data_IF_093191739691
#
_entry.id   IF_093191739691
#
_cell.length_a   1.000
_cell.length_b   1.000
_cell.length_c   1.000
_cell.angle_alpha   90.00
_cell.angle_beta   90.00
_cell.angle_gamma   90.00
#
_symmetry.space_group_name_H-M   'P 1'
#
loop_
_entity.id
_entity.type
_entity.pdbx_description
1 polymer ?
#
# COMPACT_ATOMS: atom_id res chain seq x y z
N UNK A 1 21.66 -9.83 21.16
CA UNK A 1 20.89 -9.36 21.46
C UNK A 1 19.76 -8.69 19.35
N UNK A 2 20.85 -9.72 18.41
CA UNK A 2 20.45 -8.97 16.87
C UNK A 2 19.28 -9.92 16.63
N UNK A 3 18.72 -10.92 17.01
CA UNK A 3 18.11 -11.84 16.29
C UNK A 3 16.11 -11.83 15.99
N UNK A 4 15.96 -10.33 17.41
CA UNK A 4 14.22 -10.34 17.22
C UNK A 4 14.68 -8.87 16.74
N UNK A 5 15.20 -7.96 16.56
CA UNK A 5 15.60 -6.90 15.94
C UNK A 5 15.56 -6.92 14.32
N UNK A 6 16.23 -7.72 13.44
CA UNK A 6 16.17 -8.26 12.28
C UNK A 6 14.97 -8.65 11.40
N UNK A 7 14.58 -9.75 12.66
CA UNK A 7 13.37 -10.42 12.10
C UNK A 7 12.20 -9.32 11.85
N UNK A 8 12.09 -8.38 12.82
CA UNK A 8 11.17 -7.23 12.92
C UNK A 8 11.48 -6.76 11.55
N UNK A 9 12.65 -5.94 11.06
CA UNK A 9 13.14 -5.21 10.14
C UNK A 9 12.83 -6.19 8.42
N UNK A 10 13.04 -7.64 8.88
CA UNK A 10 12.77 -7.92 7.62
C UNK A 10 11.35 -8.17 7.30
N UNK A 11 10.12 -8.77 8.28
CA UNK A 11 8.83 -8.92 8.43
C UNK A 11 8.10 -7.40 8.05
N UNK A 12 8.86 -6.41 8.83
CA UNK A 12 8.50 -5.07 8.05
C UNK A 12 8.90 -4.33 6.46
N UNK A 13 9.88 -4.68 6.27
CA UNK A 13 10.08 -4.91 4.66
C UNK A 13 8.96 -5.41 3.68
N UNK A 14 8.78 -6.98 4.11
CA UNK A 14 7.90 -7.98 3.68
C UNK A 14 6.54 -6.97 3.81
N UNK A 15 6.39 -7.02 4.74
CA UNK A 15 4.64 -6.79 5.08
C UNK A 15 4.24 -5.51 4.14
N UNK A 16 5.32 -4.27 3.95
CA UNK A 16 5.64 -3.18 3.39
C UNK A 16 5.68 -3.33 1.39
N UNK A 17 6.25 -4.34 1.20
CA UNK A 17 6.54 -4.82 -0.17
C UNK A 17 4.91 -5.06 -0.50
N UNK A 18 4.47 -6.49 -0.05
CA UNK A 18 3.19 -6.86 -0.13
C UNK A 18 1.81 -5.89 -0.31
N UNK A 19 1.94 -5.10 0.89
CA UNK A 19 1.33 -3.97 0.85
C UNK A 19 1.40 -3.09 -0.60
N UNK A 20 2.65 -2.51 -1.26
CA UNK A 20 2.49 -1.52 -2.21
C UNK A 20 2.10 -2.44 -3.43
N UNK A 21 2.60 -4.08 -3.78
CA UNK A 21 2.24 -4.99 -4.47
C UNK A 21 0.40 -4.56 -4.54
N UNK A 22 -0.10 -4.93 -3.53
CA UNK A 22 -1.94 -4.80 -3.44
C UNK A 22 -2.51 -3.68 -3.60
N UNK A 23 -2.10 -2.90 -3.65
CA UNK A 23 -2.03 -1.69 -3.51
C UNK A 23 -2.02 -1.17 -5.39
N UNK A 24 -1.02 -1.23 -6.13
CA UNK A 24 -0.92 -1.23 -7.69
C UNK A 24 -1.79 -2.65 -8.43
N UNK A 25 -2.23 -3.40 -8.01
CA UNK A 25 -3.34 -4.36 -8.33
C UNK A 25 -4.50 -3.95 -8.05
N UNK A 26 -4.58 -3.16 -7.34
CA UNK A 26 -6.00 -2.65 -6.88
C UNK A 26 -6.39 -1.31 -8.13
N UNK A 27 -5.57 -0.62 -8.03
CA UNK A 27 -5.26 0.84 -8.64
C UNK A 27 -5.11 0.46 -10.53
N UNK A 28 -4.54 -0.64 -10.64
CA UNK A 28 -4.82 -1.17 -12.24
C UNK A 28 -5.53 -1.63 -12.71
N UNK A 29 -6.09 -2.78 -11.99
CA UNK A 29 -7.93 -2.88 -11.88
C UNK A 29 -8.92 -1.72 -11.81
N UNK A 30 -8.52 -1.22 -11.20
CA UNK A 30 -9.90 0.21 -11.21
C UNK A 30 -9.83 1.14 -12.17
N UNK A 31 -8.55 1.39 -12.65
CA UNK A 31 -8.38 1.50 -14.15
C UNK A 31 -8.66 1.09 -15.36
N UNK A 32 -8.67 -0.31 -15.17
CA UNK A 32 -9.18 -1.36 -16.31
C UNK A 32 -10.82 -1.40 -16.23
N UNK A 33 -11.25 -1.49 -15.28
CA UNK A 33 -12.55 -1.15 -15.12
C UNK A 33 -12.99 -0.09 -15.73
N UNK A 34 -12.35 1.40 -15.41
CA UNK A 34 -13.17 2.70 -15.69
C UNK A 34 -12.74 2.94 -16.98
N UNK A 35 -11.89 2.54 -17.61
CA UNK A 35 -11.16 2.61 -19.07
C UNK A 35 -11.88 1.70 -19.85
N UNK A 36 -12.73 0.59 -19.41
CA UNK A 36 -13.03 -0.47 -20.41
C UNK A 36 -14.10 -0.03 -21.30
N UNK A 37 -14.16 0.06 -22.40
CA UNK A 37 -15.34 0.62 -23.30
C UNK A 37 -16.80 -0.29 -22.79
N UNK A 38 -17.17 -0.55 -21.92
CA UNK A 38 -18.29 -1.44 -21.60
C UNK A 38 -19.38 0.29 -21.42
N UNK A 39 -20.73 -0.27 -21.29
CA UNK A 39 -21.86 0.64 -21.17
C UNK A 39 -22.15 0.86 -20.00
N UNK A 40 -21.35 -0.24 -18.70
CA UNK A 40 -22.05 -0.09 -17.89
C UNK A 40 -22.24 0.55 -16.40
N UNK A 41 -22.27 1.72 -16.39
CA UNK A 41 -22.16 2.78 -15.30
C UNK A 41 -21.89 2.02 -14.16
N UNK A 42 -22.57 1.22 -13.50
CA UNK A 42 -21.88 0.38 -12.44
C UNK A 42 -20.73 0.35 -12.10
N UNK A 43 -20.00 -0.25 -13.55
CA UNK A 43 -18.81 -0.78 -13.48
C UNK A 43 -17.81 0.03 -13.62
N UNK A 44 -18.23 0.71 -14.25
CA UNK A 44 -17.13 2.35 -14.61
C UNK A 44 -17.27 3.17 -12.57
N UNK A 45 -18.42 3.23 -12.29
CA UNK A 45 -18.32 3.62 -10.70
C UNK A 45 -17.38 2.86 -9.53
N UNK A 46 -17.41 1.29 -9.39
CA UNK A 46 -16.76 0.69 -9.31
C UNK A 46 -15.09 0.52 -9.71
N UNK A 47 -14.72 0.84 -10.77
CA UNK A 47 -13.29 1.13 -11.04
C UNK A 47 -13.04 1.75 -10.64
N UNK A 48 -14.02 3.71 -10.49
CA UNK A 48 -13.86 4.62 -9.43
C UNK A 48 -13.74 4.83 -7.95
N UNK A 49 -14.61 3.65 -7.47
CA UNK A 49 -14.14 3.51 -6.01
C UNK A 49 -13.08 2.58 -5.98
N UNK A 50 -12.99 1.81 -6.58
CA UNK A 50 -11.42 1.58 -6.26
C UNK A 50 -9.92 2.16 -6.44
N UNK A 51 -9.93 3.18 -7.67
CA UNK A 51 -8.84 3.96 -7.47
C UNK A 51 -8.72 4.62 -6.45
N UNK A 52 -10.15 5.79 -5.89
CA UNK A 52 -10.25 5.67 -4.83
C UNK A 52 -9.58 5.50 -3.76
N UNK A 53 -10.35 4.49 -2.96
CA UNK A 53 -9.61 3.39 -2.07
C UNK A 53 -7.93 2.88 -2.54
N UNK A 54 -7.45 2.80 -3.17
CA UNK A 54 -6.25 2.61 -3.86
C UNK A 54 -5.24 3.98 -3.67
N UNK A 55 -5.78 4.68 -3.40
CA UNK A 55 -5.04 6.24 -3.22
C UNK A 55 -5.19 6.19 -2.14
N UNK A 56 -6.29 6.10 -1.21
CA UNK A 56 -6.26 6.22 0.05
C UNK A 56 -5.49 5.41 0.76
N UNK A 57 -5.49 4.19 0.39
CA UNK A 57 -4.29 2.68 1.44
C UNK A 57 -2.67 3.23 0.33
N UNK A 58 -2.43 3.91 -0.33
CA UNK A 58 -1.09 4.05 -0.93
C UNK A 58 -0.67 5.00 0.37
N UNK A 59 -1.75 6.26 0.62
CA UNK A 59 -1.16 7.53 1.22
C UNK A 59 -1.04 6.96 2.99
N UNK A 60 -1.78 6.05 2.95
CA UNK A 60 -1.74 5.56 5.04
C UNK A 60 -0.71 4.66 4.60
N UNK A 61 -0.15 3.93 3.77
CA UNK A 61 1.16 3.45 3.67
C UNK A 61 1.92 4.06 3.65
N UNK A 62 2.46 4.82 2.54
CA UNK A 62 3.49 6.18 2.87
C UNK A 62 3.68 6.73 4.30
N UNK A 63 2.44 6.92 4.98
CA UNK A 63 2.58 7.73 5.76
C UNK A 63 3.33 6.83 7.44
N UNK A 64 2.60 5.24 7.07
CA UNK A 64 3.21 4.24 8.24
C UNK A 64 4.69 4.09 7.81
N UNK A 65 4.89 3.42 6.97
CA UNK A 65 6.60 3.54 6.58
C UNK A 65 7.44 4.78 6.77
N UNK A 66 7.06 5.94 6.55
CA UNK A 66 7.85 6.63 6.95
C UNK A 66 7.96 7.00 8.67
N UNK A 67 6.63 7.02 9.35
CA UNK A 67 6.79 6.72 10.74
C UNK A 67 7.63 5.70 11.11
N UNK A 68 7.10 4.78 10.87
CA UNK A 68 7.82 3.87 11.45
C UNK A 68 9.11 3.40 10.94
N UNK A 69 10.12 4.21 9.99
CA UNK A 69 11.48 4.58 10.03
C UNK A 69 11.77 5.40 10.58
N UNK A 70 11.35 6.32 11.56
CA UNK A 70 11.72 7.56 12.08
C UNK A 70 11.82 6.97 13.03
N UNK A 71 10.94 6.23 13.69
CA UNK A 71 11.02 5.50 15.40
C UNK A 71 11.93 4.70 14.99
N UNK A 72 12.62 3.58 14.26
CA UNK A 72 13.49 3.09 14.20
C UNK A 72 15.01 3.64 13.96
N UNK A 73 14.67 4.65 13.42
CA UNK A 73 15.87 5.83 13.18
C UNK A 73 16.17 6.00 14.95
N UNK A 74 15.63 6.63 15.70
CA UNK A 74 15.55 6.92 17.11
C UNK A 74 16.05 5.88 18.02
N UNK A 75 15.20 5.09 18.09
CA UNK A 75 15.29 3.89 18.79
C UNK A 75 16.71 3.25 18.45
N UNK A 76 17.50 2.90 17.24
CA UNK A 76 18.37 2.29 16.55
C UNK A 76 19.91 3.05 16.71
N UNK A 77 19.67 4.78 17.51
CA UNK A 77 20.47 5.67 18.14
C UNK A 77 20.62 5.45 19.81
N UNK A 78 19.99 4.82 20.66
CA UNK A 78 20.16 4.42 22.01
C UNK A 78 20.33 2.82 21.64
#
# INVERSE_FOLDING_TARGET
MAGVESFIQQLTTQVTEISWSVFILAWAIGWALRGSPIPIFKVKRTGQDFIEDAIMAAFWLALGTTVFALISYIAGQF
#
